data_IF_629085863409
#
_entry.id   IF_629085863409
#
_cell.length_a   1.000
_cell.length_b   1.000
_cell.length_c   1.000
_cell.angle_alpha   90.00
_cell.angle_beta   90.00
_cell.angle_gamma   90.00
#
_symmetry.space_group_name_H-M   'P 1'
#
loop_
_entity.id
_entity.type
_entity.pdbx_description
1 polymer ?
#
# COMPACT_ATOMS: atom_id res chain seq x y z
N UNK A 1 -2.65 27.63 2.53
CA UNK A 1 -2.57 26.67 1.25
C UNK A 1 -1.11 25.88 2.06
N UNK A 2 -0.26 26.14 2.00
CA UNK A 2 0.41 25.47 1.72
C UNK A 2 0.88 24.52 4.02
N UNK A 3 0.28 25.14 4.31
CA UNK A 3 0.38 24.55 5.68
C UNK A 3 -0.33 23.26 5.96
N UNK A 4 -1.64 23.36 4.97
CA UNK A 4 -2.46 22.16 4.70
C UNK A 4 -2.52 21.21 4.23
N UNK A 5 -1.99 21.44 2.94
CA UNK A 5 -1.08 20.77 2.16
C UNK A 5 -0.20 19.70 2.70
N UNK A 6 1.20 20.50 3.28
CA UNK A 6 1.68 19.78 4.49
C UNK A 6 1.56 18.72 5.16
N UNK A 7 0.23 19.42 5.66
CA UNK A 7 -0.69 18.30 6.68
C UNK A 7 -1.38 16.72 5.48
N UNK A 8 -1.45 17.17 4.94
CA UNK A 8 -2.50 15.97 3.80
C UNK A 8 -1.00 15.04 3.56
N UNK A 9 -0.22 15.80 3.00
CA UNK A 9 1.11 14.85 2.37
C UNK A 9 1.68 14.27 3.51
N UNK A 10 1.47 14.73 5.00
CA UNK A 10 2.00 13.54 6.00
C UNK A 10 1.06 12.73 5.89
N UNK A 11 -0.19 12.91 6.35
CA UNK A 11 -0.76 12.01 6.45
C UNK A 11 -0.95 10.91 5.88
N UNK A 12 -1.29 11.19 4.23
CA UNK A 12 -0.97 9.95 3.04
C UNK A 12 0.22 9.13 3.30
N UNK A 13 1.23 9.67 3.60
CA UNK A 13 2.76 9.41 3.48
C UNK A 13 2.15 8.01 4.86
N UNK A 14 1.91 8.34 6.06
CA UNK A 14 1.96 7.61 7.07
C UNK A 14 0.81 6.51 7.00
N UNK A 15 -0.30 6.84 6.27
CA UNK A 15 -1.05 5.76 6.09
C UNK A 15 -0.41 4.87 4.71
N UNK A 16 0.34 5.02 3.95
CA UNK A 16 0.37 4.57 2.85
C UNK A 16 2.16 3.34 3.71
N UNK A 17 2.87 4.25 4.47
CA UNK A 17 3.75 3.30 5.12
C UNK A 17 2.94 2.13 5.96
N UNK A 18 1.80 2.67 7.06
CA UNK A 18 1.49 1.53 7.41
C UNK A 18 0.97 0.61 6.79
N UNK A 19 -0.01 0.87 5.89
CA UNK A 19 -0.22 -0.24 4.63
C UNK A 19 0.86 -1.12 4.27
N UNK A 20 2.29 -0.90 3.71
CA UNK A 20 3.54 -1.17 3.39
C UNK A 20 4.41 -2.47 4.81
N UNK A 21 3.73 -1.68 5.84
CA UNK A 21 4.40 -2.23 6.81
C UNK A 21 3.39 -3.67 7.28
N UNK A 22 1.79 -3.51 7.29
CA UNK A 22 1.21 -4.04 7.26
C UNK A 22 1.19 -5.37 6.02
N UNK A 23 1.51 -4.91 5.10
CA UNK A 23 1.49 -6.35 3.76
C UNK A 23 2.92 -7.01 4.43
N UNK A 24 4.00 -6.61 5.04
CA UNK A 24 5.40 -6.65 5.36
C UNK A 24 4.81 -7.79 6.35
N UNK A 25 3.96 -7.80 7.69
CA UNK A 25 3.88 -8.53 8.71
C UNK A 25 2.88 -9.68 8.50
N UNK A 26 1.83 -9.10 7.58
CA UNK A 26 1.42 -10.48 7.13
C UNK A 26 2.08 -11.61 6.47
N UNK A 27 2.59 -10.97 5.45
CA UNK A 27 4.35 -11.98 4.70
C UNK A 27 4.67 -12.81 5.94
N UNK A 28 5.03 -12.33 6.89
CA UNK A 28 5.85 -12.87 7.93
C UNK A 28 4.95 -13.73 8.46
N UNK A 29 3.88 -13.54 8.95
CA UNK A 29 3.45 -14.58 9.70
C UNK A 29 2.64 -15.69 9.01
N UNK A 30 1.98 -15.02 7.36
CA UNK A 30 1.72 -16.03 6.63
C UNK A 30 2.84 -17.37 6.05
N UNK A 31 4.09 -16.92 6.23
CA UNK A 31 5.41 -17.46 5.58
C UNK A 31 5.89 -18.69 7.30
N UNK A 32 5.82 -18.12 8.39
CA UNK A 32 5.86 -18.93 9.11
C UNK A 32 4.83 -19.38 10.17
N UNK A 33 3.68 -19.46 9.88
CA UNK A 33 2.69 -20.49 9.93
C UNK A 33 2.59 -21.61 10.15
N UNK A 34 2.90 -22.66 10.71
CA UNK A 34 2.56 -24.48 10.33
C UNK A 34 0.86 -24.60 10.31
N UNK A 35 0.85 -24.80 8.98
CA UNK A 35 -0.44 -25.23 7.99
C UNK A 35 -0.52 -27.04 8.15
N UNK A 36 -0.81 -27.32 8.42
CA UNK A 36 -0.91 -28.98 8.56
C UNK A 36 -1.39 -29.64 7.28
N UNK A 37 -2.14 -28.77 6.58
CA UNK A 37 -2.49 -29.66 4.87
C UNK A 37 -2.33 -28.83 3.77
N UNK A 38 -2.45 -27.25 3.96
CA UNK A 38 -2.28 -26.70 2.33
C UNK A 38 -0.53 -26.05 3.14
N UNK A 39 0.28 -26.84 2.46
CA UNK A 39 1.48 -26.31 3.12
C UNK A 39 2.16 -25.27 2.21
N UNK A 40 1.91 -25.53 0.28
CA UNK A 40 2.86 -24.29 -0.50
C UNK A 40 2.30 -23.37 -0.89
N UNK A 41 0.74 -23.00 -0.68
CA UNK A 41 0.18 -22.15 -1.40
C UNK A 41 0.26 -20.51 -0.60
N UNK A 42 0.25 -21.21 0.81
CA UNK A 42 0.20 -20.40 2.25
C UNK A 42 1.41 -19.55 2.16
N UNK A 43 2.20 -20.38 2.32
CA UNK A 43 3.97 -19.70 1.87
C UNK A 43 4.29 -19.12 1.33
N UNK A 44 3.77 -19.73 -0.35
CA UNK A 44 4.39 -18.89 -1.24
C UNK A 44 3.57 -17.37 -1.60
N UNK A 45 2.35 -17.28 -0.96
CA UNK A 45 2.15 -15.85 -0.69
C UNK A 45 2.61 -15.12 0.06
N UNK A 46 2.89 -15.61 1.59
CA UNK A 46 3.31 -15.10 2.72
C UNK A 46 5.29 -14.66 1.85
N UNK A 47 5.68 -15.53 1.01
CA UNK A 47 7.53 -14.76 0.81
C UNK A 47 7.01 -13.70 -0.25
N UNK A 48 6.22 -13.68 -1.44
CA UNK A 48 5.56 -12.58 -2.39
C UNK A 48 4.84 -11.93 -1.25
N UNK A 49 4.40 -11.45 -0.38
CA UNK A 49 4.31 -10.46 0.33
C UNK A 49 4.92 -9.87 1.29
N UNK A 50 6.20 -10.51 1.68
CA UNK A 50 7.25 -9.81 2.64
C UNK A 50 8.15 -8.92 1.08
N UNK A 51 8.46 -9.43 0.14
CA UNK A 51 9.24 -8.80 -0.94
C UNK A 51 8.40 -7.66 -1.40
N UNK A 52 7.07 -7.88 -1.66
CA UNK A 52 5.82 -6.82 -1.77
C UNK A 52 6.20 -5.33 -0.69
N UNK A 53 5.96 -6.20 0.63
CA UNK A 53 5.37 -5.48 2.16
C UNK A 53 7.03 -4.51 1.85
N UNK A 54 7.81 -5.40 1.89
CA UNK A 54 9.56 -4.51 2.21
C UNK A 54 9.71 -3.51 1.24
N UNK A 55 9.86 -4.09 -0.06
CA UNK A 55 10.05 -2.65 -1.50
C UNK A 55 8.51 -1.98 -1.60
N UNK A 56 7.57 -1.98 -1.00
CA UNK A 56 6.27 -0.99 -1.42
C UNK A 56 6.54 0.11 -0.12
N UNK A 57 7.10 -0.55 1.72
CA UNK A 57 7.65 0.52 2.55
C UNK A 57 8.98 1.07 2.08
N UNK A 58 10.09 0.37 1.67
CA UNK A 58 11.09 1.53 0.47
C UNK A 58 10.84 2.46 -0.13
N UNK A 59 9.56 2.03 -1.06
CA UNK A 59 9.00 2.88 -2.28
C UNK A 59 8.38 4.26 -1.48
N UNK A 60 7.58 3.61 -0.48
CA UNK A 60 6.75 4.99 0.30
C UNK A 60 7.52 6.07 1.38
N UNK A 61 8.66 5.31 1.61
CA UNK A 61 9.75 6.04 2.29
C UNK A 61 11.15 6.93 2.05
N UNK A 62 10.70 6.15 0.53
CA UNK A 62 11.78 7.21 -0.62
C UNK A 62 11.66 7.91 -1.18
N UNK A 63 10.91 7.31 -1.93
CA UNK A 63 10.82 7.76 -3.83
C UNK A 63 8.84 8.76 -3.40
N UNK A 64 7.84 8.18 -2.96
CA UNK A 64 6.86 9.15 -2.38
C UNK A 64 7.00 10.11 -1.34
N UNK A 65 8.09 10.30 -0.79
CA UNK A 65 8.57 10.92 0.17
C UNK A 65 8.86 12.30 -0.51
N UNK A 66 9.90 12.01 -1.63
CA UNK A 66 10.45 12.76 -2.70
C UNK A 66 9.18 13.16 -3.60
N UNK A 67 7.85 12.64 -3.74
CA UNK A 67 7.43 13.27 -4.88
C UNK A 67 7.14 12.68 -6.16
N UNK A 68 7.87 11.59 -6.08
CA UNK A 68 8.25 10.85 -6.90
C UNK A 68 7.33 10.43 -7.90
N UNK A 69 6.60 10.97 -9.15
CA UNK A 69 5.42 10.41 -9.69
C UNK A 69 5.92 8.79 -9.80
N UNK A 70 6.34 8.01 -10.39
CA UNK A 70 6.53 7.00 -10.61
C UNK A 70 5.74 5.96 -9.06
N UNK A 71 6.46 6.72 -8.00
CA UNK A 71 5.98 6.37 -6.68
C UNK A 71 4.63 6.34 -6.69
N UNK A 72 3.57 7.26 -6.96
CA UNK A 72 2.64 7.01 -6.89
C UNK A 72 1.80 6.31 -7.69
N UNK A 73 1.87 5.46 -8.85
CA UNK A 73 1.79 4.96 -10.03
C UNK A 73 1.77 3.83 -9.22
N UNK A 74 3.16 2.95 -8.95
CA UNK A 74 3.72 1.63 -8.27
C UNK A 74 2.82 1.36 -6.75
N UNK A 75 2.40 2.48 -6.29
CA UNK A 75 1.80 2.08 -5.09
C UNK A 75 0.51 2.02 -5.07
N UNK A 76 -0.01 1.92 -6.42
CA UNK A 76 -1.57 1.17 -6.72
C UNK A 76 -1.33 -0.17 -6.22
N UNK A 77 -0.32 -1.35 -6.18
CA UNK A 77 -0.79 -2.32 -6.20
C UNK A 77 -1.13 -2.48 -4.49
N UNK A 78 -0.86 -1.72 -3.73
CA UNK A 78 -1.52 -2.08 -2.20
C UNK A 78 -2.79 -1.89 -2.43
N UNK A 79 -3.44 -1.04 -3.03
CA UNK A 79 -4.91 -1.38 -2.79
C UNK A 79 -5.45 -2.65 -4.03
N UNK A 80 -4.74 -2.81 -5.02
CA UNK A 80 -4.98 -3.80 -5.78
C UNK A 80 -4.73 -5.16 -5.01
N UNK A 81 -3.67 -5.44 -4.06
CA UNK A 81 -2.57 -6.53 -2.88
C UNK A 81 -4.28 -6.60 -2.11
N UNK A 82 -4.40 -6.18 -1.48
CA UNK A 82 -5.82 -6.22 -0.65
C UNK A 82 -7.30 -6.34 -1.20
N UNK A 83 -7.34 -5.77 -2.39
CA UNK A 83 -8.53 -6.30 -3.09
C UNK A 83 -8.20 -8.06 -3.76
N UNK A 84 -7.04 -7.90 -4.49
CA UNK A 84 -6.82 -9.42 -4.61
C UNK A 84 -7.19 -10.65 -3.14
N UNK A 85 -6.95 -10.03 -1.78
CA UNK A 85 -7.07 -10.97 -1.03
C UNK A 85 -8.72 -11.18 -0.81
N UNK A 86 -9.14 -9.97 -1.26
CA UNK A 86 -10.50 -10.02 -0.72
C UNK A 86 -11.44 -10.63 -1.48
N UNK A 87 -11.40 -10.38 -2.76
CA UNK A 87 -11.85 -11.65 -3.94
C UNK A 87 -11.45 -13.05 -3.96
N UNK A 88 -10.23 -13.30 -3.45
CA UNK A 88 -9.32 -14.58 -3.73
C UNK A 88 -9.87 -15.51 -2.56
N UNK A 89 -10.78 -14.93 -1.27
CA UNK A 89 -11.31 -15.35 -0.19
C UNK A 89 -9.80 -16.26 0.72
N UNK A 90 -8.34 -15.57 0.08
CA UNK A 90 -7.36 -15.54 0.72
C UNK A 90 -7.17 -15.02 2.15
N UNK A 91 -6.31 -15.88 3.34
CA UNK A 91 -5.90 -15.64 4.67
C UNK A 91 -5.63 -14.24 4.51
N UNK A 92 -6.11 -12.94 5.51
CA UNK A 92 -6.66 -13.51 6.67
C UNK A 92 -8.01 -13.76 7.09
N UNK A 93 -8.78 -15.21 6.90
CA UNK A 93 -9.73 -15.31 8.10
C UNK A 93 -11.09 -14.79 7.21
N UNK A 94 -12.29 -15.09 7.99
CA UNK A 94 -13.56 -14.82 7.90
C UNK A 94 -14.29 -13.13 8.05
N UNK A 95 -13.31 -12.58 8.74
CA UNK A 95 -13.27 -11.17 9.05
C UNK A 95 -12.44 -10.43 7.77
N UNK A 96 -13.76 -9.48 7.23
CA UNK A 96 -12.98 -8.61 5.88
C UNK A 96 -12.83 -8.08 5.73
N UNK A 97 -12.44 -7.31 7.29
CA UNK A 97 -12.92 -5.80 7.43
C UNK A 97 -11.49 -5.29 7.55
N UNK A 98 -10.84 -5.92 7.94
CA UNK A 98 -9.30 -5.23 7.42
C UNK A 98 -8.43 -5.17 6.38
N UNK A 99 -8.77 -5.95 5.17
CA UNK A 99 -8.97 -5.60 4.21
C UNK A 99 -9.28 -4.52 3.78
N UNK A 100 -11.04 -4.52 4.19
CA UNK A 100 -11.27 -3.10 3.56
C UNK A 100 -10.80 -1.67 4.04
N UNK A 101 -10.44 -2.13 5.53
CA UNK A 101 -9.76 -1.11 5.89
C UNK A 101 -8.62 -0.55 5.04
N UNK A 102 -7.49 -1.46 5.02
CA UNK A 102 -6.09 -1.28 3.90
C UNK A 102 -6.35 -0.46 2.99
N UNK A 103 -7.60 -1.22 1.84
CA UNK A 103 -7.98 -0.73 0.82
C UNK A 103 -8.45 1.15 0.65
N UNK A 104 -9.11 1.28 2.00
CA UNK A 104 -9.33 2.64 2.06
C UNK A 104 -8.61 3.36 2.86
N UNK A 105 -7.32 2.91 3.19
CA UNK A 105 -5.94 3.66 4.00
C UNK A 105 -5.34 3.57 2.82
N UNK A 106 -5.06 2.83 1.63
CA UNK A 106 -4.36 2.76 0.29
C UNK A 106 -4.57 3.60 -0.68
N UNK A 107 -5.58 4.08 -0.56
CA UNK A 107 -6.97 4.50 -1.74
C UNK A 107 -6.98 6.23 -0.84
N UNK A 108 -7.05 6.54 0.34
CA UNK A 108 -6.94 7.75 0.56
C UNK A 108 -5.29 7.87 1.38
N UNK A 109 -4.12 7.52 0.73
CA UNK A 109 -2.85 7.60 0.95
C UNK A 109 -2.93 7.81 -0.33
N UNK A 110 -3.26 7.69 -1.52
CA UNK A 110 -2.63 7.68 -2.70
C UNK A 110 -3.37 9.19 -3.78
N UNK A 111 -4.65 9.37 -3.02
CA UNK A 111 -5.62 9.88 -4.19
C UNK A 111 -5.64 11.88 -3.16
N UNK A 112 -5.78 11.82 -1.64
CA UNK A 112 -5.62 12.80 -0.91
C UNK A 112 -4.22 14.08 -1.40
N UNK A 113 -2.63 13.33 -1.98
CA UNK A 113 -1.72 14.64 -2.41
C UNK A 113 -1.67 14.41 -3.82
N UNK A 114 -2.36 13.82 -4.59
CA UNK A 114 -2.04 13.62 -6.13
C UNK A 114 -2.03 14.90 -6.73
N UNK A 115 -2.55 15.96 -6.01
CA UNK A 115 -2.38 17.23 -6.71
C UNK A 115 -0.33 17.94 -6.18
N UNK A 116 0.12 16.91 -5.40
CA UNK A 116 1.32 17.62 -5.01
C UNK A 116 1.93 16.89 -6.24
N UNK A 117 1.75 15.49 -6.56
CA UNK A 117 2.60 14.75 -7.60
C UNK A 117 2.16 15.53 -8.93
N UNK A 118 1.15 15.80 -9.11
CA UNK A 118 0.39 16.67 -10.61
C UNK A 118 0.34 17.84 -9.88
N UNK A 119 1.27 18.83 -10.27
CA UNK A 119 0.64 20.14 -10.52
C UNK A 119 -0.37 20.37 -11.41
N UNK A 120 -0.84 21.27 -11.33
CA UNK A 120 -1.56 21.79 -12.50
C UNK A 120 -0.70 23.02 -12.90
N UNK A 121 -0.68 22.52 -13.87
CA UNK A 121 0.46 23.75 -15.12
C UNK A 121 -0.71 24.56 -15.86
N UNK A 122 -0.33 26.12 -14.68
CA UNK A 122 -1.03 27.35 -15.07
C UNK A 122 -0.45 27.59 -16.42
N UNK A 123 -1.48 27.43 -17.89
CA UNK A 123 -1.79 26.96 -19.14
C UNK A 123 0.31 27.32 -19.68
N UNK A 124 0.98 27.06 -19.90
CA UNK A 124 1.94 27.27 -20.74
C UNK A 124 1.26 27.74 -22.33
N UNK A 125 1.34 29.01 -22.14
CA UNK A 125 1.26 29.74 -23.65
C UNK A 125 2.06 28.85 -24.69
N UNK A 126 1.37 28.36 -26.01
CA UNK A 126 2.37 28.20 -27.08
C UNK A 126 1.58 29.37 -28.16
#
# INVERSE_FOLDING_TARGET
MIKRERVLFKIAWVLLAITGVAILVFGLIATAWPASSERSSLQAIGVASIGMGLFGVMITVIAYRRRERWAWFTLWYYPIFWIAHLLGGLPPGQEHVHQIVFIVLSLVGLLLPVGEFFPRGVGRRA
#
